data_IF_805879022977
#
_entry.id   IF_805879022977
#
_cell.length_a   1.000
_cell.length_b   1.000
_cell.length_c   1.000
_cell.angle_alpha   90.00
_cell.angle_beta   90.00
_cell.angle_gamma   90.00
#
_symmetry.space_group_name_H-M   'P 1'
#
loop_
_entity.id
_entity.type
_entity.pdbx_description
1 polymer ?
#
# COMPACT_ATOMS: atom_id res chain seq x y z
N UNK A 1 -15.02 -32.17 -72.78
CA UNK A 1 -16.24 -31.45 -73.46
C UNK A 1 -17.32 -30.86 -73.43
N UNK A 2 -17.53 -29.70 -73.51
CA UNK A 2 -18.45 -28.84 -73.22
C UNK A 2 -18.84 -28.17 -71.42
N UNK A 3 -19.23 -27.43 -70.89
CA UNK A 3 -19.99 -26.59 -70.10
C UNK A 3 -21.33 -26.19 -71.21
N UNK A 4 -22.47 -25.94 -70.43
CA UNK A 4 -22.85 -24.32 -70.56
C UNK A 4 -23.38 -24.13 -69.46
N UNK A 5 -23.98 -22.82 -69.04
CA UNK A 5 -24.17 -21.63 -67.84
C UNK A 5 -25.59 -21.88 -67.55
N UNK A 6 -25.61 -21.49 -66.00
CA UNK A 6 -26.27 -19.95 -65.62
C UNK A 6 -27.80 -19.93 -64.70
N UNK A 7 -27.99 -19.90 -63.69
CA UNK A 7 -28.91 -19.18 -63.15
C UNK A 7 -30.23 -19.79 -62.51
N UNK A 8 -30.82 -19.58 -61.68
CA UNK A 8 -30.29 -18.78 -60.24
C UNK A 8 -31.35 -19.39 -58.83
N UNK A 9 -31.51 -18.24 -57.94
CA UNK A 9 -32.27 -18.46 -56.46
C UNK A 9 -32.10 -19.18 -55.61
N UNK A 10 -31.44 -18.99 -54.70
CA UNK A 10 -31.89 -17.76 -53.06
C UNK A 10 -32.91 -18.42 -52.40
N UNK A 11 -32.52 -19.01 -51.43
CA UNK A 11 -33.45 -18.80 -50.21
C UNK A 11 -32.59 -18.49 -49.00
N UNK A 12 -33.12 -17.68 -48.25
CA UNK A 12 -32.61 -16.36 -47.08
C UNK A 12 -32.43 -17.36 -45.73
N UNK A 13 -32.13 -17.79 -44.66
CA UNK A 13 -32.33 -18.44 -43.58
C UNK A 13 -31.93 -16.60 -42.53
N UNK A 14 -33.31 -16.27 -41.66
CA UNK A 14 -32.83 -15.07 -40.87
C UNK A 14 -31.72 -15.33 -40.08
N UNK A 15 -30.99 -14.53 -40.04
CA UNK A 15 -29.89 -13.97 -38.87
C UNK A 15 -29.89 -12.75 -38.41
N UNK A 16 -30.34 -12.77 -36.94
CA UNK A 16 -30.50 -11.58 -36.14
C UNK A 16 -29.15 -10.97 -36.08
N UNK A 17 -29.02 -9.45 -36.17
CA UNK A 17 -28.15 -8.54 -36.15
C UNK A 17 -27.92 -8.04 -34.95
N UNK A 18 -26.53 -8.23 -34.69
CA UNK A 18 -26.12 -7.71 -32.99
C UNK A 18 -25.86 -6.15 -33.05
N UNK A 19 -25.84 -6.02 -31.83
CA UNK A 19 -26.46 -4.20 -31.54
C UNK A 19 -25.73 -3.31 -32.22
N UNK A 20 -25.88 -2.17 -33.05
CA UNK A 20 -24.81 -1.40 -33.69
C UNK A 20 -23.96 -0.35 -32.26
N UNK A 21 -22.77 -0.59 -33.12
CA UNK A 21 -21.29 0.33 -32.40
C UNK A 21 -21.71 1.70 -33.05
N UNK A 22 -22.67 3.23 -32.73
CA UNK A 22 -22.59 3.97 -33.44
C UNK A 22 -22.04 5.16 -33.05
N UNK A 23 -20.67 4.90 -33.93
CA UNK A 23 -19.88 6.33 -33.89
C UNK A 23 -20.64 7.65 -35.00
N UNK A 24 -21.03 8.52 -33.99
CA UNK A 24 -21.92 9.43 -34.59
C UNK A 24 -20.19 10.34 -35.57
N UNK A 25 -20.77 10.80 -36.45
CA UNK A 25 -19.76 12.17 -37.32
C UNK A 25 -20.69 12.26 -37.60
N UNK A 26 -20.87 14.05 -37.03
CA UNK A 26 -21.41 15.13 -38.16
C UNK A 26 -20.91 15.97 -39.05
N UNK A 27 -21.05 16.19 -40.00
CA UNK A 27 -20.83 17.05 -41.21
C UNK A 27 -21.28 18.56 -41.41
N UNK A 28 -20.98 19.63 -41.20
CA UNK A 28 -21.22 20.44 -41.27
C UNK A 28 -20.05 21.63 -41.94
N UNK A 29 -19.86 21.97 -43.20
CA UNK A 29 -19.21 23.15 -43.68
C UNK A 29 -19.07 24.66 -43.42
N UNK A 30 -18.08 25.14 -43.00
CA UNK A 30 -18.19 26.35 -42.48
C UNK A 30 -17.35 27.04 -41.81
N UNK A 31 -16.47 28.40 -42.07
CA UNK A 31 -15.37 28.79 -41.48
C UNK A 31 -14.80 28.76 -39.87
N UNK A 32 -13.41 29.08 -39.66
CA UNK A 32 -13.05 29.55 -38.24
C UNK A 32 -13.82 29.25 -36.76
N UNK A 33 -12.32 28.34 -36.04
CA UNK A 33 -12.25 27.95 -34.63
C UNK A 33 -11.81 26.41 -34.80
N UNK A 34 -10.39 26.85 -34.07
CA UNK A 34 -9.88 25.08 -34.01
C UNK A 34 -11.17 24.79 -32.51
N UNK A 35 -12.50 24.02 -32.95
CA UNK A 35 -12.89 23.22 -31.66
C UNK A 35 -12.06 22.15 -31.33
N UNK A 36 -12.45 22.02 -29.69
CA UNK A 36 -11.43 20.60 -29.08
C UNK A 36 -11.72 19.47 -29.64
N UNK A 37 -11.09 18.70 -30.48
CA UNK A 37 -11.47 17.39 -30.78
C UNK A 37 -12.39 16.51 -29.41
N UNK A 38 -13.53 16.22 -29.74
CA UNK A 38 -14.36 15.76 -28.78
C UNK A 38 -13.53 14.31 -28.16
N UNK A 39 -13.33 13.75 -27.20
CA UNK A 39 -13.35 12.41 -26.70
C UNK A 39 -14.08 11.55 -26.76
N UNK A 40 -13.28 10.28 -27.37
CA UNK A 40 -13.99 9.11 -27.65
C UNK A 40 -14.92 7.99 -26.59
N UNK A 41 -15.84 8.32 -26.81
CA UNK A 41 -16.41 7.07 -25.38
C UNK A 41 -17.33 5.99 -26.05
N UNK A 42 -17.15 5.02 -25.26
CA UNK A 42 -17.46 3.65 -24.93
C UNK A 42 -18.04 3.51 -24.10
N UNK A 43 -19.31 2.43 -23.95
CA UNK A 43 -19.98 2.38 -22.74
C UNK A 43 -20.37 0.50 -23.10
N UNK A 44 -19.47 -0.44 -22.66
CA UNK A 44 -20.14 -1.50 -22.59
C UNK A 44 -21.15 -2.25 -21.50
N UNK A 45 -21.43 -2.99 -21.94
CA UNK A 45 -22.33 -3.94 -20.84
C UNK A 45 -21.27 -5.01 -20.16
N UNK A 46 -21.45 -5.58 -18.83
CA UNK A 46 -20.18 -6.20 -18.73
C UNK A 46 -21.13 -6.82 -17.68
N UNK A 47 -20.80 -8.34 -17.10
CA UNK A 47 -20.64 -9.05 -15.79
C UNK A 47 -20.31 -7.75 -14.95
N UNK A 48 -21.07 -7.63 -13.39
CA UNK A 48 -20.33 -6.93 -12.45
C UNK A 48 -19.26 -7.58 -11.82
N UNK A 49 -18.78 -8.42 -11.74
CA UNK A 49 -17.78 -9.50 -11.46
C UNK A 49 -17.07 -9.78 -12.43
N UNK A 50 -15.51 -9.57 -12.71
CA UNK A 50 -14.85 -9.90 -14.24
C UNK A 50 -13.51 -9.35 -13.82
N UNK A 51 -12.70 -8.57 -15.24
CA UNK A 51 -11.27 -8.72 -15.03
C UNK A 51 -11.29 -7.51 -16.05
N UNK A 52 -10.50 -6.25 -15.97
CA UNK A 52 -10.17 -5.61 -16.36
C UNK A 52 -8.60 -5.51 -17.16
N UNK A 53 -8.33 -5.96 -18.65
CA UNK A 53 -7.26 -5.85 -19.07
C UNK A 53 -6.48 -4.32 -19.72
N UNK A 54 -5.72 -4.09 -19.51
CA UNK A 54 -5.19 -2.73 -20.06
C UNK A 54 -4.17 -2.69 -20.20
N UNK A 55 -3.41 -2.28 -21.91
CA UNK A 55 -2.57 -2.26 -22.30
C UNK A 55 -2.18 -0.72 -22.73
N UNK A 56 -1.15 -0.08 -22.39
CA UNK A 56 -1.57 1.33 -23.27
C UNK A 56 0.13 1.74 -22.69
N UNK A 57 0.27 2.79 -24.00
CA UNK A 57 1.78 3.40 -23.73
C UNK A 57 1.74 4.71 -22.93
N UNK A 58 0.47 5.26 -22.67
CA UNK A 58 0.01 6.57 -22.43
C UNK A 58 -0.73 6.67 -21.11
N UNK A 59 -1.27 8.26 -20.34
CA UNK A 59 -1.80 8.02 -19.68
C UNK A 59 -2.90 7.30 -19.50
N UNK A 60 -3.39 6.86 -18.10
CA UNK A 60 -4.19 5.37 -17.69
C UNK A 60 -4.75 6.06 -16.44
N UNK A 61 -6.20 6.35 -16.15
CA UNK A 61 -6.85 6.78 -14.74
C UNK A 61 -8.06 5.49 -14.63
N UNK A 62 -8.10 4.63 -13.81
CA UNK A 62 -8.51 3.51 -13.40
C UNK A 62 -9.91 4.14 -12.48
N UNK A 63 -10.78 4.09 -12.10
CA UNK A 63 -11.86 4.50 -11.04
C UNK A 63 -12.95 3.56 -11.05
N UNK A 64 -13.89 3.45 -9.96
CA UNK A 64 -14.62 2.55 -9.93
C UNK A 64 -15.70 3.57 -10.64
N UNK A 65 -16.76 2.70 -11.07
CA UNK A 65 -18.14 3.26 -11.78
C UNK A 65 -18.80 3.59 -9.98
N UNK A 66 -19.65 4.78 -10.92
CA UNK A 66 -20.59 5.56 -9.62
C UNK A 66 -21.33 4.21 -8.71
N UNK A 67 -21.47 3.70 -8.22
CA UNK A 67 -22.61 2.81 -7.35
C UNK A 67 -24.18 3.41 -7.55
N UNK A 68 -23.85 5.07 -7.40
CA UNK A 68 -25.33 5.68 -7.61
C UNK A 68 -25.97 5.92 -8.86
N UNK A 69 -24.90 6.27 -9.86
CA UNK A 69 -25.21 6.35 -11.59
C UNK A 69 -25.95 4.81 -11.74
N UNK A 70 -25.06 3.73 -11.61
CA UNK A 70 -24.99 2.62 -12.05
C UNK A 70 -25.16 0.92 -10.75
N UNK A 71 -26.12 1.10 -10.36
CA UNK A 71 -26.48 0.16 -9.11
C UNK A 71 -25.90 -1.15 -9.25
N UNK A 72 -26.65 -1.89 -10.54
CA UNK A 72 -26.05 -3.22 -10.67
C UNK A 72 -24.99 -3.52 -11.29
N UNK A 73 -23.91 -2.25 -11.63
CA UNK A 73 -22.64 -2.82 -12.14
C UNK A 73 -21.84 -3.36 -13.11
N UNK A 74 -22.83 -3.44 -14.05
CA UNK A 74 -22.79 -4.28 -15.01
C UNK A 74 -22.32 -3.29 -16.49
N UNK A 75 -21.62 -2.47 -15.99
CA UNK A 75 -21.14 -1.34 -17.19
C UNK A 75 -19.34 -1.09 -17.06
N UNK A 76 -18.82 -1.03 -17.98
CA UNK A 76 -17.65 -0.31 -18.16
C UNK A 76 -17.95 0.81 -18.99
N UNK A 77 -17.35 2.24 -18.57
CA UNK A 77 -16.83 3.36 -19.24
C UNK A 77 -15.64 3.39 -19.82
N UNK A 78 -15.45 3.56 -21.12
CA UNK A 78 -14.04 4.15 -21.60
C UNK A 78 -14.01 5.42 -21.96
N UNK A 79 -13.41 6.80 -21.92
CA UNK A 79 -13.06 7.82 -22.52
C UNK A 79 -11.57 7.96 -22.98
N UNK A 80 -11.42 8.23 -23.64
CA UNK A 80 -9.94 8.65 -24.44
C UNK A 80 -10.03 9.95 -25.03
N UNK A 81 -9.09 10.92 -25.19
CA UNK A 81 -8.85 12.46 -25.02
C UNK A 81 -8.96 11.90 -26.87
N UNK A 82 -8.79 13.10 -27.35
CA UNK A 82 -8.59 13.04 -28.99
C UNK A 82 -7.27 12.54 -29.56
N UNK A 83 -6.34 12.68 -28.82
CA UNK A 83 -5.34 11.89 -28.91
C UNK A 83 -4.78 10.51 -28.44
N UNK A 84 -5.86 10.13 -27.78
CA UNK A 84 -5.94 8.77 -26.78
C UNK A 84 -6.93 7.60 -27.36
N UNK A 85 -7.63 8.26 -28.74
CA UNK A 85 -8.69 7.38 -29.51
C UNK A 85 -8.18 6.63 -30.81
N UNK A 86 -7.19 6.90 -31.66
CA UNK A 86 -6.32 6.62 -32.93
C UNK A 86 -6.03 5.51 -32.35
N UNK A 87 -7.06 4.25 -32.69
CA UNK A 87 -5.80 2.69 -32.41
C UNK A 87 -6.19 2.19 -31.00
N UNK A 88 -7.13 2.89 -30.40
CA UNK A 88 -7.78 2.18 -29.11
C UNK A 88 -8.61 1.17 -29.65
N UNK A 89 -8.65 -0.09 -28.99
CA UNK A 89 -9.18 -1.14 -29.14
C UNK A 89 -9.73 -1.67 -27.36
N UNK A 90 -11.36 -1.28 -27.67
CA UNK A 90 -12.02 -1.79 -26.41
C UNK A 90 -13.17 -2.72 -26.94
N UNK A 91 -12.79 -4.12 -26.12
CA UNK A 91 -13.72 -5.24 -26.20
C UNK A 91 -14.06 -5.62 -24.89
N UNK A 92 -15.50 -6.38 -24.73
CA UNK A 92 -15.32 -6.83 -24.03
C UNK A 92 -15.93 -9.11 -24.37
N UNK A 93 -14.94 -9.38 -23.46
CA UNK A 93 -15.02 -10.79 -23.73
C UNK A 93 -15.88 -11.51 -22.87
N UNK A 94 -17.24 -11.79 -23.53
CA UNK A 94 -17.84 -12.61 -22.21
C UNK A 94 -17.86 -13.85 -21.59
N UNK A 95 -17.23 -14.81 -22.25
CA UNK A 95 -16.68 -16.11 -21.84
C UNK A 95 -15.48 -16.15 -20.76
N UNK A 96 -14.86 -15.12 -21.25
CA UNK A 96 -13.36 -14.86 -20.00
C UNK A 96 -14.10 -13.71 -19.19
N UNK A 97 -15.61 -13.54 -18.88
CA UNK A 97 -15.60 -11.72 -18.35
C UNK A 97 -14.75 -11.06 -18.12
N UNK A 98 -14.07 -10.54 -19.15
CA UNK A 98 -12.44 -9.48 -19.13
C UNK A 98 -12.74 -8.38 -20.31
N UNK A 99 -12.64 -7.44 -19.70
CA UNK A 99 -12.93 -5.94 -20.82
C UNK A 99 -11.65 -5.93 -21.06
N UNK A 100 -11.18 -5.81 -22.67
CA UNK A 100 -9.59 -5.25 -22.97
C UNK A 100 -9.78 -4.03 -23.58
N UNK A 101 -8.93 -3.09 -22.80
CA UNK A 101 -8.34 -1.77 -23.53
C UNK A 101 -7.14 -1.92 -24.15
N UNK A 102 -7.00 -2.24 -25.09
CA UNK A 102 -5.83 -2.58 -25.57
C UNK A 102 -5.50 -1.43 -26.61
N UNK A 103 -3.61 -1.05 -27.01
CA UNK A 103 -3.53 -0.08 -27.81
C UNK A 103 -2.08 0.24 -27.59
N UNK A 104 -0.81 -0.40 -28.91
CA UNK A 104 0.51 -0.32 -28.82
C UNK A 104 1.18 0.88 -29.19
N UNK A 105 0.31 2.08 -30.09
CA UNK A 105 0.86 2.65 -31.05
C UNK A 105 0.19 4.37 -30.65
N UNK A 106 -0.70 4.80 -29.08
CA UNK A 106 -1.06 5.62 -29.00
C UNK A 106 -0.07 7.15 -28.73
N UNK A 107 -0.04 8.06 -29.16
CA UNK A 107 0.54 9.42 -28.99
C UNK A 107 0.67 9.09 -26.85
N UNK A 108 1.96 9.67 -26.82
CA UNK A 108 1.91 9.32 -25.22
C UNK A 108 1.24 10.70 -24.11
N UNK A 109 0.72 11.94 -25.28
CA UNK A 109 -0.01 12.65 -24.42
C UNK A 109 -1.34 12.39 -24.69
N UNK A 110 -1.54 11.31 -25.13
CA UNK A 110 -3.13 10.49 -25.09
C UNK A 110 -3.09 10.53 -23.25
N UNK A 111 -4.61 10.77 -22.96
CA UNK A 111 -5.03 9.96 -21.62
C UNK A 111 -6.15 8.86 -22.08
N UNK A 112 -6.55 7.94 -21.16
CA UNK A 112 -7.32 7.11 -21.12
C UNK A 112 -8.03 6.83 -19.53
N UNK A 113 -9.33 7.03 -19.34
CA UNK A 113 -10.40 7.09 -18.12
C UNK A 113 -10.87 5.65 -18.30
N UNK A 114 -10.78 5.04 -17.58
CA UNK A 114 -11.42 3.58 -17.61
C UNK A 114 -12.58 3.51 -16.07
N UNK A 115 -13.39 3.42 -16.44
CA UNK A 115 -14.45 3.60 -14.75
C UNK A 115 -15.07 2.17 -15.42
N UNK A 116 -14.34 1.18 -13.97
CA UNK A 116 -15.34 -0.07 -13.91
C UNK A 116 -15.54 -0.26 -13.06
N UNK A 117 -16.83 -1.60 -12.65
CA UNK A 117 -17.20 -2.07 -11.30
C UNK A 117 -16.37 -1.98 -10.39
N UNK A 118 -16.76 -1.78 -9.42
CA UNK A 118 -15.58 -1.42 -7.75
C UNK A 118 -15.07 -3.13 -7.70
N UNK A 119 -15.51 -4.60 -7.78
CA UNK A 119 -14.65 -5.73 -7.88
C UNK A 119 -14.17 -6.36 -8.90
N UNK A 120 -14.12 -5.15 -10.05
CA UNK A 120 -13.13 -5.82 -11.16
C UNK A 120 -11.70 -5.75 -10.33
N UNK A 121 -10.95 -7.30 -11.03
CA UNK A 121 -9.72 -7.33 -10.79
C UNK A 121 -9.15 -6.72 -12.09
N UNK A 122 -7.72 -6.21 -11.90
CA UNK A 122 -6.99 -5.80 -12.59
C UNK A 122 -5.97 -5.97 -12.59
N UNK A 123 -5.58 -5.96 -14.52
CA UNK A 123 -4.00 -6.15 -14.91
C UNK A 123 -4.25 -5.33 -16.14
N UNK A 124 -2.78 -3.97 -15.66
CA UNK A 124 -2.70 -3.16 -15.94
C UNK A 124 -0.84 -3.27 -16.22
N UNK A 125 -1.17 -2.90 -18.00
CA UNK A 125 0.49 -2.93 -18.31
C UNK A 125 0.46 -1.68 -19.01
N UNK A 126 1.92 -0.67 -18.38
CA UNK A 126 1.97 0.55 -19.41
C UNK A 126 3.55 0.63 -20.12
N UNK A 127 3.72 0.50 -21.18
CA UNK A 127 4.65 0.78 -21.86
C UNK A 127 5.29 2.08 -21.93
N UNK A 128 6.49 2.29 -22.23
CA UNK A 128 7.18 3.55 -22.23
C UNK A 128 7.07 4.55 -20.56
N UNK A 129 6.65 6.18 -21.01
CA UNK A 129 6.77 6.71 -20.19
C UNK A 129 5.15 6.82 -19.16
N UNK A 130 4.23 6.14 -19.87
CA UNK A 130 2.92 6.23 -19.22
C UNK A 130 2.46 6.01 -18.00
N UNK A 131 1.82 7.20 -17.08
CA UNK A 131 1.68 7.05 -16.20
C UNK A 131 0.19 6.47 -16.00
N UNK A 132 0.31 5.27 -14.67
CA UNK A 132 -1.20 4.83 -14.32
C UNK A 132 -2.21 5.34 -12.98
N UNK A 133 -2.92 5.54 -13.19
CA UNK A 133 -3.65 6.11 -11.82
C UNK A 133 -4.69 4.96 -11.59
N UNK A 134 -4.67 4.20 -10.17
CA UNK A 134 -6.01 3.83 -10.38
C UNK A 134 -6.40 3.91 -8.08
N UNK A 135 -7.16 4.19 -8.01
CA UNK A 135 -7.68 4.81 -6.96
C UNK A 135 -9.26 4.09 -7.09
N UNK A 136 -9.47 3.78 -5.61
CA UNK A 136 -10.90 3.45 -4.44
C UNK A 136 -10.95 2.40 -5.05
N UNK A 137 -10.59 1.06 -5.62
CA UNK A 137 -11.00 -0.49 -6.18
C UNK A 137 -10.61 -1.16 -5.15
N UNK A 138 -11.68 -2.32 -4.88
CA UNK A 138 -12.14 -3.69 -4.03
C UNK A 138 -11.87 -4.88 -4.60
N UNK A 139 -10.46 -5.14 -4.62
CA UNK A 139 -10.65 -6.36 -5.84
C UNK A 139 -9.40 -7.57 -5.24
N UNK A 140 -9.65 -8.82 -5.70
CA UNK A 140 -9.33 -9.81 -5.38
C UNK A 140 -7.74 -9.73 -5.68
N UNK A 141 -7.34 -9.70 -7.32
CA UNK A 141 -6.03 -9.53 -7.53
C UNK A 141 -6.19 -8.14 -8.20
N UNK A 142 -5.16 -7.68 -7.96
CA UNK A 142 -4.34 -6.47 -8.97
C UNK A 142 -3.35 -6.40 -8.89
N UNK A 143 -2.70 -6.47 -10.47
CA UNK A 143 -1.30 -6.30 -11.32
C UNK A 143 -1.14 -4.96 -11.96
N UNK A 144 -0.32 -4.84 -11.65
CA UNK A 144 0.39 -2.83 -12.55
C UNK A 144 1.71 -3.41 -12.95
N UNK A 145 1.97 -3.32 -14.13
CA UNK A 145 3.58 -3.47 -14.67
C UNK A 145 3.91 -2.07 -15.55
N UNK A 146 4.70 -1.72 -14.92
CA UNK A 146 5.00 -0.26 -15.59
C UNK A 146 7.04 -0.31 -16.18
N UNK A 147 6.95 0.88 -17.43
CA UNK A 147 8.17 0.44 -17.52
C UNK A 147 9.24 1.66 -17.16
N UNK A 148 8.76 3.08 -17.70
CA UNK A 148 8.98 3.82 -17.16
C UNK A 148 8.77 4.87 -16.50
N UNK A 149 7.40 4.68 -15.76
CA UNK A 149 6.16 5.88 -15.64
C UNK A 149 5.99 5.60 -14.34
N UNK A 150 5.05 7.04 -14.01
CA UNK A 150 4.69 6.94 -12.73
C UNK A 150 3.15 5.56 -12.46
N UNK A 151 3.46 5.31 -11.39
CA UNK A 151 2.22 3.82 -10.84
C UNK A 151 1.71 4.83 -9.61
N UNK A 152 0.53 5.13 -9.82
CA UNK A 152 -0.16 6.11 -8.77
C UNK A 152 -1.51 5.10 -8.08
N UNK A 153 -1.09 4.64 -6.67
CA UNK A 153 -2.27 3.72 -6.21
C UNK A 153 -2.85 4.42 -5.13
N UNK A 154 -4.11 4.60 -5.15
CA UNK A 154 -4.68 5.65 -4.06
C UNK A 154 -6.18 4.85 -3.51
N UNK A 155 -6.08 4.40 -2.17
CA UNK A 155 -7.08 3.81 -1.59
C UNK A 155 -7.70 2.89 -2.05
N UNK A 156 -6.61 1.20 -1.99
CA UNK A 156 -6.78 0.17 -2.54
C UNK A 156 -7.51 -1.39 -1.48
N UNK A 157 -7.75 -1.64 -1.82
CA UNK A 157 -8.28 -2.35 -1.11
C UNK A 157 -8.08 -4.29 -2.19
N UNK A 158 -6.92 -4.68 -1.86
CA UNK A 158 -6.71 -5.90 -2.30
C UNK A 158 -6.24 -7.04 -2.05
N UNK A 159 -6.74 -8.59 -2.42
CA UNK A 159 -6.48 -9.85 -1.55
C UNK A 159 -4.75 -10.10 -1.97
N UNK A 160 -4.11 -9.36 -3.00
CA UNK A 160 -2.97 -9.53 -3.85
C UNK A 160 -2.90 -8.69 -4.84
N UNK A 161 -1.88 -7.66 -4.17
CA UNK A 161 -2.01 -6.61 -5.10
C UNK A 161 0.07 -6.76 -5.56
N UNK A 162 -0.05 -7.04 -6.88
CA UNK A 162 1.53 -6.67 -7.53
C UNK A 162 1.66 -5.67 -8.26
N UNK A 163 2.63 -4.94 -8.13
CA UNK A 163 3.13 -3.57 -8.41
C UNK A 163 4.84 -4.13 -9.07
N UNK A 164 4.75 -4.07 -10.58
CA UNK A 164 6.29 -4.07 -10.82
C UNK A 164 6.77 -2.57 -11.99
N UNK A 165 7.67 -2.25 -11.60
CA UNK A 165 8.39 -0.94 -12.27
C UNK A 165 9.71 -0.93 -13.23
N UNK A 166 10.07 -0.77 -13.68
CA UNK A 166 11.67 -1.10 -14.42
C UNK A 166 12.46 0.54 -13.59
N UNK A 167 11.00 1.36 -14.16
CA UNK A 167 11.66 2.27 -14.12
C UNK A 167 10.76 3.64 -13.32
N UNK A 168 10.99 4.72 -12.77
CA UNK A 168 10.39 5.62 -12.78
C UNK A 168 9.95 5.87 -10.69
N UNK A 169 8.44 6.34 -10.64
CA UNK A 169 8.62 6.03 -9.53
C UNK A 169 6.71 5.32 -9.22
N UNK A 170 6.95 4.22 -7.87
CA UNK A 170 5.71 4.17 -7.43
C UNK A 170 5.42 4.80 -6.33
N UNK A 171 3.68 5.00 -6.00
CA UNK A 171 3.51 5.95 -5.63
C UNK A 171 1.99 5.35 -4.68
N UNK A 172 1.91 5.39 -3.55
CA UNK A 172 0.94 4.99 -3.12
C UNK A 172 0.35 5.65 -1.74
N UNK A 173 -0.79 6.09 -2.06
CA UNK A 173 -1.35 7.30 -1.23
C UNK A 173 -2.78 6.70 -0.43
N UNK A 174 -2.75 7.52 0.21
CA UNK A 174 -4.06 7.09 1.86
C UNK A 174 -3.68 5.51 1.95
N UNK A 175 -4.60 4.60 2.39
CA UNK A 175 -4.37 3.19 2.70
C UNK A 175 -4.39 2.15 1.98
N UNK A 176 -3.53 1.42 1.68
CA UNK A 176 -3.63 0.39 0.89
C UNK A 176 -4.05 -0.98 1.85
N UNK A 177 -4.61 -1.80 1.30
CA UNK A 177 -5.40 -3.33 2.03
C UNK A 177 -5.01 -4.23 1.23
N UNK A 178 -3.92 -5.09 1.92
CA UNK A 178 -3.70 -6.31 1.07
C UNK A 178 -2.87 -7.77 1.38
N UNK A 179 -2.50 -8.46 0.78
CA UNK A 179 -0.94 -8.83 0.49
C UNK A 179 -0.38 -8.50 -0.51
N UNK A 180 0.78 -7.49 -0.37
CA UNK A 180 1.48 -6.47 -1.49
C UNK A 180 2.61 -6.92 -1.33
N UNK A 181 2.58 -7.01 -3.20
CA UNK A 181 4.56 -6.89 -3.72
C UNK A 181 4.67 -5.86 -4.36
N UNK A 182 5.75 -5.68 -4.37
CA UNK A 182 6.35 -4.33 -5.09
C UNK A 182 7.63 -4.14 -5.43
N UNK A 183 7.90 -4.38 -7.00
CA UNK A 183 9.48 -4.50 -7.17
C UNK A 183 9.61 -3.32 -8.21
N UNK A 184 10.61 -2.68 -7.86
CA UNK A 184 11.32 -1.43 -8.66
C UNK A 184 12.57 -1.48 -8.79
N UNK A 185 12.96 -1.92 -10.42
CA UNK A 185 14.28 -2.01 -10.53
C UNK A 185 14.74 -0.17 -11.10
N UNK A 186 16.23 -0.53 -11.70
CA UNK A 186 16.85 0.69 -11.64
C UNK A 186 16.92 1.72 -10.52
N UNK A 187 16.79 3.08 -11.21
CA UNK A 187 16.47 4.29 -10.21
C UNK A 187 15.12 4.61 -10.00
N UNK A 188 14.45 3.36 -9.95
CA UNK A 188 12.52 3.82 -9.09
C UNK A 188 12.54 4.45 -7.35
N UNK A 189 11.82 5.26 -8.02
CA UNK A 189 12.16 5.27 -5.81
C UNK A 189 10.20 5.22 -5.76
N UNK A 190 10.04 4.48 -4.78
CA UNK A 190 9.08 4.07 -3.98
C UNK A 190 8.62 4.83 -3.07
N UNK A 191 7.42 5.43 -2.97
CA UNK A 191 6.41 6.07 -1.30
C UNK A 191 5.40 5.81 -1.62
N UNK A 192 5.45 5.47 -0.32
CA UNK A 192 4.09 4.60 0.36
C UNK A 192 3.43 5.73 1.90
N UNK A 193 2.48 6.11 1.77
CA UNK A 193 1.82 6.79 2.82
C UNK A 193 1.22 5.90 4.10
N UNK A 194 0.28 4.84 3.66
CA UNK A 194 -0.05 3.97 4.36
C UNK A 194 -0.01 2.57 3.85
N UNK A 195 0.55 1.21 4.56
CA UNK A 195 0.27 -0.35 3.63
C UNK A 195 -0.35 -0.94 5.33
N UNK A 196 -1.24 -1.81 4.75
CA UNK A 196 -1.96 -2.55 5.85
C UNK A 196 -2.43 -4.28 5.45
N UNK A 197 -1.97 -4.93 6.52
CA UNK A 197 -2.71 -6.70 5.41
C UNK A 197 -1.68 -7.65 5.79
N UNK A 198 -1.72 -8.54 5.75
CA UNK A 198 -0.83 -9.75 6.33
C UNK A 198 0.54 -9.84 6.38
N UNK A 199 0.87 -9.70 4.94
CA UNK A 199 2.31 -10.04 4.23
C UNK A 199 2.46 -8.78 3.03
N UNK A 200 3.34 -8.01 3.38
CA UNK A 200 3.75 -6.58 2.48
C UNK A 200 5.53 -7.21 2.33
N UNK A 201 5.67 -6.99 0.83
CA UNK A 201 7.05 -7.42 0.41
C UNK A 201 6.96 -6.13 -0.72
N UNK A 202 8.31 -5.51 -0.42
CA UNK A 202 8.89 -4.32 -1.28
C UNK A 202 10.31 -4.21 -1.53
N UNK A 203 10.97 -4.11 -2.57
CA UNK A 203 12.01 -4.15 -3.31
C UNK A 203 12.35 -3.41 -4.13
N UNK A 204 13.56 -2.76 -3.87
CA UNK A 204 14.44 -1.42 -4.87
C UNK A 204 15.45 -2.17 -5.07
N UNK A 205 16.12 -1.78 -6.58
CA UNK A 205 17.14 -1.63 -7.08
C UNK A 205 18.21 -0.67 -6.64
N UNK A 206 18.16 0.52 -7.17
CA UNK A 206 19.25 2.09 -6.51
C UNK A 206 18.09 3.15 -5.67
N UNK A 207 16.82 3.13 -6.45
CA UNK A 207 16.32 4.44 -5.51
C UNK A 207 16.01 4.25 -4.29
N UNK A 208 15.39 5.22 -3.82
CA UNK A 208 14.63 5.43 -2.57
C UNK A 208 13.27 4.75 -1.87
N UNK A 209 13.47 4.15 -1.36
CA UNK A 209 12.43 3.43 -0.61
C UNK A 209 11.56 4.36 1.01
N UNK A 210 10.79 4.99 0.23
CA UNK A 210 9.87 5.25 1.88
C UNK A 210 8.42 5.04 2.25
N UNK A 211 8.61 4.79 3.42
CA UNK A 211 7.16 4.08 4.15
C UNK A 211 6.85 5.12 5.05
N UNK A 212 5.75 5.48 5.33
CA UNK A 212 5.26 6.34 6.42
C UNK A 212 5.11 5.70 7.71
N UNK A 213 4.07 4.55 7.12
CA UNK A 213 3.56 4.06 8.06
C UNK A 213 3.34 2.65 7.10
N UNK A 214 3.50 1.24 8.13
CA UNK A 214 3.17 -0.17 7.54
C UNK A 214 2.83 -0.75 9.51
N UNK A 215 1.37 -1.46 9.07
CA UNK A 215 0.91 -1.71 9.85
C UNK A 215 0.44 -3.47 9.57
N UNK A 216 1.50 -4.22 9.96
CA UNK A 216 1.31 -5.11 9.24
C UNK A 216 1.46 -6.88 9.72
N UNK A 217 0.97 -7.67 9.84
CA UNK A 217 1.86 -8.79 10.69
C UNK A 217 2.95 -8.82 9.95
N UNK A 218 3.69 -9.05 9.17
CA UNK A 218 4.98 -9.54 8.53
C UNK A 218 5.44 -8.89 7.51
N UNK A 219 6.63 -8.45 7.18
CA UNK A 219 6.99 -7.80 6.20
C UNK A 219 8.46 -7.21 5.72
N UNK A 220 8.58 -7.75 4.77
CA UNK A 220 10.17 -7.67 4.11
C UNK A 220 10.28 -6.58 3.08
N UNK A 221 11.37 -5.62 3.63
CA UNK A 221 11.46 -4.45 2.29
C UNK A 221 13.02 -4.18 2.31
N UNK A 222 13.57 -4.52 1.02
CA UNK A 222 14.50 -4.41 0.54
C UNK A 222 15.09 -3.34 -0.48
N UNK A 223 16.68 -3.05 -0.59
CA UNK A 223 17.32 -2.13 -1.66
C UNK A 223 18.69 -2.39 -1.70
N UNK A 224 18.69 -2.50 -3.28
CA UNK A 224 20.21 -2.91 -3.60
C UNK A 224 21.29 -1.53 -3.22
N UNK A 225 21.03 -0.61 -3.26
CA UNK A 225 21.61 0.84 -3.54
C UNK A 225 21.28 2.03 -2.54
N UNK A 226 19.61 2.03 -2.87
CA UNK A 226 19.20 3.32 -2.53
C UNK A 226 18.73 3.34 -0.92
N UNK A 227 18.52 4.06 -0.70
CA UNK A 227 17.83 4.02 1.39
C UNK A 227 16.67 3.69 1.92
N UNK A 228 16.59 3.47 2.58
CA UNK A 228 15.12 2.90 3.20
C UNK A 228 14.82 3.79 4.24
N UNK A 229 13.89 4.32 4.38
CA UNK A 229 13.02 5.06 5.22
C UNK A 229 12.02 4.77 5.60
N UNK A 230 11.95 4.22 7.39
CA UNK A 230 10.47 3.81 7.68
C UNK A 230 10.23 4.65 8.47
N UNK A 231 8.76 5.49 8.40
CA UNK A 231 7.72 6.30 9.91
C UNK A 231 7.93 5.45 10.98
N UNK A 232 6.47 5.13 11.21
CA UNK A 232 5.36 3.90 11.80
C UNK A 232 5.74 2.58 11.57
N UNK A 233 6.31 2.25 12.05
CA UNK A 233 6.17 0.17 11.39
C UNK A 233 5.37 -0.67 13.22
N UNK A 234 4.97 -1.26 12.63
CA UNK A 234 3.91 -2.00 13.41
C UNK A 234 3.86 -4.07 12.61
N UNK A 235 4.34 -4.83 13.61
CA UNK A 235 4.49 -6.28 13.20
C UNK A 235 6.40 -6.92 13.12
N UNK A 236 6.02 -7.72 12.41
CA UNK A 236 7.17 -8.41 12.19
C UNK A 236 7.96 -8.12 11.03
N UNK A 237 9.00 -7.44 11.03
CA UNK A 237 9.81 -6.78 9.84
C UNK A 237 11.32 -6.69 9.73
N UNK A 238 11.53 -7.11 8.56
CA UNK A 238 12.54 -7.47 7.85
C UNK A 238 13.40 -6.23 6.63
N UNK A 239 14.37 -5.79 6.87
CA UNK A 239 14.79 -4.87 6.05
C UNK A 239 16.33 -5.09 5.88
N UNK A 240 16.62 -5.12 4.42
CA UNK A 240 18.68 -5.22 4.10
C UNK A 240 18.21 -4.72 2.80
N UNK A 241 19.42 -4.06 3.14
CA UNK A 241 20.13 -2.96 2.12
C UNK A 241 21.51 -3.48 1.84
N UNK A 242 21.85 -3.32 0.67
CA UNK A 242 23.39 -3.82 0.39
C UNK A 242 24.46 -2.29 0.41
N UNK A 243 23.95 -1.53 -0.09
CA UNK A 243 24.89 0.22 0.01
C UNK A 243 23.90 1.10 1.05
N UNK A 244 22.49 1.28 0.85
CA UNK A 244 21.50 1.99 1.49
C UNK A 244 22.08 2.30 2.88
N UNK A 245 21.04 3.56 3.44
CA UNK A 245 21.14 3.34 4.52
C UNK A 245 19.44 2.91 5.20
N UNK A 246 19.53 2.62 6.53
CA UNK A 246 18.41 2.00 6.73
C UNK A 246 18.00 3.54 8.06
N UNK A 247 16.66 3.56 8.19
CA UNK A 247 16.20 4.72 9.26
C UNK A 247 14.75 3.97 9.51
N UNK A 248 14.46 4.20 10.88
CA UNK A 248 13.64 3.50 11.23
C UNK A 248 12.76 4.50 12.36
N UNK A 249 11.88 5.34 12.00
CA UNK A 249 11.79 6.57 13.06
C UNK A 249 11.16 5.94 14.44
N UNK A 250 9.97 5.11 14.22
CA UNK A 250 9.13 3.86 15.38
C UNK A 250 9.15 2.51 15.07
N UNK A 251 9.59 1.50 15.60
CA UNK A 251 8.99 0.28 15.71
C UNK A 251 8.88 -0.38 16.87
N UNK A 252 7.47 -1.07 16.30
CA UNK A 252 6.66 -1.74 17.40
C UNK A 252 6.53 -3.03 16.79
N UNK A 253 7.22 -4.33 17.58
CA UNK A 253 7.01 -5.60 17.50
C UNK A 253 8.88 -6.16 17.15
N UNK A 254 8.94 -7.32 16.19
CA UNK A 254 10.24 -7.73 15.67
C UNK A 254 10.91 -6.93 14.69
N UNK A 255 11.95 -6.48 14.93
CA UNK A 255 12.88 -6.10 13.43
C UNK A 255 14.19 -6.55 13.66
N UNK A 256 14.55 -7.32 11.91
CA UNK A 256 15.43 -7.13 11.88
C UNK A 256 16.02 -6.38 10.58
N UNK A 257 17.37 -5.70 10.58
CA UNK A 257 17.70 -4.76 10.17
C UNK A 257 19.25 -4.81 9.62
N UNK A 258 19.64 -5.07 8.19
CA UNK A 258 20.96 -5.36 7.77
C UNK A 258 21.00 -4.53 6.69
N UNK A 259 22.40 -4.41 6.60
CA UNK A 259 23.54 -3.69 5.90
C UNK A 259 24.60 -3.84 5.42
N UNK A 260 25.11 -3.89 4.26
CA UNK A 260 26.66 -4.53 4.16
C UNK A 260 27.60 -2.98 3.92
N UNK A 261 26.85 -2.14 3.69
CA UNK A 261 27.32 -0.81 3.64
C UNK A 261 26.13 0.36 3.76
N UNK A 262 26.65 0.97 5.05
CA UNK A 262 25.93 2.22 5.23
C UNK A 262 25.38 2.23 6.48
N UNK A 263 24.54 3.00 7.31
CA UNK A 263 24.53 3.57 8.91
C UNK A 263 22.44 2.71 9.11
N UNK A 264 22.93 2.46 10.07
CA UNK A 264 21.18 2.06 10.51
C UNK A 264 21.15 2.70 11.61
N UNK A 265 20.07 3.63 11.65
CA UNK A 265 19.36 4.33 12.74
C UNK A 265 18.01 3.99 12.73
N UNK A 266 17.61 3.66 14.31
CA UNK A 266 16.09 2.66 14.50
C UNK A 266 16.04 3.27 16.01
N UNK A 267 14.68 3.83 16.12
CA UNK A 267 13.90 4.02 17.21
C UNK A 267 13.23 2.72 17.58
N UNK A 268 13.36 2.21 18.27
CA UNK A 268 12.33 1.34 19.11
C UNK A 268 11.68 1.60 20.36
N UNK A 269 9.97 1.93 20.41
CA UNK A 269 9.13 2.00 21.31
C UNK A 269 8.58 1.06 21.72
N UNK A 270 8.20 -0.06 21.36
CA UNK A 270 7.41 -1.09 21.57
C UNK A 270 8.21 -2.72 21.56
N UNK A 271 8.71 -3.22 22.76
CA UNK A 271 9.96 -4.62 22.28
C UNK A 271 9.59 -6.11 22.18
N UNK A 272 10.23 -6.39 20.83
CA UNK A 272 9.79 -7.50 20.53
C UNK A 272 11.52 -8.02 20.31
N UNK A 273 11.72 -8.34 19.38
CA UNK A 273 13.04 -8.87 18.98
C UNK A 273 13.71 -8.25 18.05
N UNK A 274 15.00 -7.76 18.22
CA UNK A 274 15.36 -6.22 17.46
C UNK A 274 17.01 -7.30 17.40
N UNK A 275 17.21 -7.41 15.97
CA UNK A 275 18.47 -7.92 15.48
C UNK A 275 19.06 -7.41 14.41
N UNK A 276 20.14 -6.08 14.60
CA UNK A 276 20.57 -4.61 13.75
C UNK A 276 22.15 -5.57 13.07
N UNK A 277 22.16 -5.30 12.36
CA UNK A 277 23.76 -5.02 11.54
C UNK A 277 24.34 -4.04 10.71
N UNK A 278 25.33 -3.87 11.32
CA UNK A 278 25.89 -2.91 9.79
C UNK A 278 27.40 -3.08 9.27
N UNK A 279 27.93 -3.94 8.30
CA UNK A 279 29.23 -4.38 8.14
C UNK A 279 30.17 -3.31 7.82
N UNK A 280 29.72 -2.68 7.59
CA UNK A 280 30.68 -1.49 7.13
C UNK A 280 29.98 -0.12 7.44
N UNK A 281 29.46 0.38 8.52
CA UNK A 281 28.65 1.70 9.35
C UNK A 281 28.36 1.50 10.01
N UNK A 282 27.51 2.17 11.00
CA UNK A 282 27.39 2.57 12.16
C UNK A 282 25.67 2.84 12.78
N UNK A 283 25.79 1.89 14.04
CA UNK A 283 24.46 1.18 14.29
C UNK A 283 24.35 2.72 15.71
N UNK A 284 22.89 3.68 15.33
CA UNK A 284 22.21 3.69 16.05
C UNK A 284 21.55 3.45 16.67
N UNK A 285 20.63 3.23 17.66
CA UNK A 285 19.38 2.66 18.77
C UNK A 285 19.81 3.59 19.42
N UNK A 286 17.94 3.99 18.77
CA UNK A 286 17.33 4.86 20.30
C UNK A 286 16.15 4.17 21.28
N UNK A 287 16.11 3.86 22.50
CA UNK A 287 14.99 3.22 22.97
C UNK A 287 14.43 4.34 24.39
N UNK A 288 12.54 3.55 24.44
CA UNK A 288 11.71 4.27 25.33
C UNK A 288 12.38 4.43 26.25
N UNK A 289 12.80 5.62 27.29
CA UNK A 289 13.29 5.67 28.76
C UNK A 289 12.90 3.96 29.55
N UNK A 290 11.45 3.64 29.50
CA UNK A 290 10.75 2.91 30.47
C UNK A 290 10.95 1.45 29.63
N UNK A 291 12.00 0.88 28.11
CA UNK A 291 11.69 0.35 27.51
C UNK A 291 13.30 -0.87 28.83
N UNK A 292 12.25 -2.05 29.05
CA UNK A 292 13.11 -3.24 29.24
C UNK A 292 13.57 -4.36 28.25
N UNK A 293 14.65 -4.49 28.30
CA UNK A 293 15.69 -5.43 27.20
C UNK A 293 16.55 -6.35 27.66
N UNK A 294 17.12 -7.04 27.39
CA UNK A 294 18.68 -7.76 27.23
C UNK A 294 19.59 -7.08 26.27
N UNK A 295 20.34 -6.30 26.42
CA UNK A 295 21.06 -5.81 25.48
C UNK A 295 22.66 -6.72 24.89
N UNK A 296 22.60 -6.97 23.79
CA UNK A 296 24.18 -7.40 23.12
C UNK A 296 24.81 -5.90 22.17
N UNK A 297 25.53 -5.53 22.23
CA UNK A 297 26.40 -4.68 21.31
C UNK A 297 27.42 -4.92 20.82
N UNK A 298 27.63 -5.35 19.86
CA UNK A 298 29.16 -5.06 18.88
C UNK A 298 29.61 -4.23 17.94
N UNK A 299 30.45 -3.62 18.58
CA UNK A 299 31.33 -3.19 17.87
C UNK A 299 32.97 -2.48 17.82
N UNK A 300 33.62 -1.80 16.63
CA UNK A 300 35.05 -1.40 17.12
C UNK A 300 34.88 -0.43 18.48
N UNK A 301 34.16 0.36 18.16
CA UNK A 301 33.61 1.25 19.40
C UNK A 301 31.93 1.08 19.86
N UNK A 302 31.84 0.98 21.56
CA UNK A 302 30.01 1.38 21.40
C UNK A 302 30.34 2.38 22.85
N UNK A 303 29.24 2.93 22.41
CA UNK A 303 28.69 4.26 23.42
C UNK A 303 27.34 3.95 23.79
N UNK A 304 27.25 4.10 25.05
CA UNK A 304 25.98 4.11 25.74
C UNK A 304 25.64 5.24 26.93
N UNK A 305 25.01 5.93 26.07
CA UNK A 305 24.51 7.15 27.17
C UNK A 305 24.21 6.65 28.57
N UNK A 306 24.15 7.63 29.12
CA UNK A 306 24.05 7.70 30.78
C UNK A 306 22.62 7.59 31.18
N UNK A 307 21.86 8.55 30.08
CA UNK A 307 20.35 8.28 30.61
C UNK A 307 19.87 6.91 30.47
N UNK A 308 20.07 5.87 29.56
CA UNK A 308 19.82 4.87 30.06
C UNK A 308 20.23 3.63 31.01
N UNK A 309 19.61 3.35 31.78
CA UNK A 309 19.86 2.67 32.61
C UNK A 309 20.25 0.71 32.17
N UNK A 310 21.72 0.88 32.30
CA UNK A 310 22.28 -0.48 31.75
C UNK A 310 22.43 -1.27 33.19
N UNK A 311 22.18 -2.29 33.80
CA UNK A 311 22.31 -3.37 34.73
C UNK A 311 23.08 -4.47 34.66
N UNK A 312 23.81 -5.10 35.15
CA UNK A 312 24.68 -6.14 34.64
C UNK A 312 25.39 -5.92 33.91
N UNK A 313 26.31 -4.91 33.56
CA UNK A 313 26.65 -4.33 32.40
C UNK A 313 28.25 -5.45 32.03
N UNK A 314 28.58 -6.05 31.66
CA UNK A 314 29.92 -7.10 31.27
C UNK A 314 30.57 -6.28 30.10
N UNK A 315 31.57 -6.18 29.99
CA UNK A 315 32.05 -5.65 28.62
C UNK A 315 33.59 -6.46 28.72
N UNK A 316 33.49 -7.47 27.04
CA UNK A 316 34.26 -8.11 26.82
C UNK A 316 35.21 -7.76 25.67
N UNK A 317 36.42 -7.03 25.70
CA UNK A 317 37.38 -6.97 24.42
C UNK A 317 37.76 -7.87 23.86
N UNK A 318 37.77 -8.00 22.25
CA UNK A 318 38.07 -8.93 21.50
C UNK A 318 39.48 -8.06 20.45
N UNK A 319 40.16 -8.97 19.91
CA UNK A 319 40.98 -8.48 18.84
C UNK A 319 40.48 -7.40 18.21
N UNK A 320 39.13 -7.78 17.47
CA UNK A 320 38.63 -6.89 16.65
C UNK A 320 37.50 -6.09 17.19
N UNK A 321 37.23 -5.96 18.37
CA UNK A 321 36.14 -4.60 18.32
C UNK A 321 35.31 -5.20 20.60
N UNK A 322 34.79 -4.19 20.39
CA UNK A 322 34.51 -4.38 21.93
C UNK A 322 32.78 -4.98 22.04
N UNK A 323 32.72 -5.75 23.17
CA UNK A 323 30.68 -6.50 23.03
C UNK A 323 30.81 -5.96 24.24
N UNK A 324 29.81 -5.62 24.72
CA UNK A 324 29.03 -5.06 26.09
C UNK A 324 27.81 -5.76 25.85
N UNK A 325 27.15 -6.63 26.98
CA UNK A 325 26.01 -7.25 27.56
C UNK A 325 25.44 -6.58 28.63
N UNK A 326 24.33 -6.73 28.68
CA UNK A 326 23.72 -5.79 30.12
C UNK A 326 22.25 -6.45 30.27
N UNK A 327 21.15 -5.92 30.92
CA UNK A 327 19.98 -5.62 31.37
C UNK A 327 19.44 -4.28 31.17
N UNK A 328 18.87 -3.83 30.68
CA UNK A 328 17.71 -2.32 30.39
C UNK A 328 16.98 -2.34 31.50
N UNK A 329 16.74 -1.66 32.40
CA UNK A 329 15.41 -1.01 33.33
C UNK A 329 14.71 -2.56 33.35
N UNK A 330 15.69 -3.23 34.68
CA UNK A 330 15.38 -4.74 35.40
C UNK A 330 14.82 -5.70 34.80
N UNK A 331 15.03 -5.78 33.09
CA UNK A 331 14.28 -6.52 32.03
C UNK A 331 14.35 -8.27 32.87
N UNK A 332 13.29 -8.63 33.24
CA UNK A 332 13.07 -10.38 33.74
C UNK A 332 12.93 -11.58 33.20
N UNK A 333 13.10 -11.30 31.73
CA UNK A 333 12.71 -12.75 31.13
C UNK A 333 13.50 -12.90 29.91
N UNK A 334 14.11 -13.68 29.15
CA UNK A 334 15.02 -14.37 27.75
C UNK A 334 14.65 -13.61 26.44
N UNK A 335 13.11 -13.37 26.20
CA UNK A 335 12.92 -13.15 25.56
C UNK A 335 12.56 -12.18 24.62
N UNK A 336 13.21 -10.90 25.32
CA UNK A 336 13.33 -9.37 24.82
C UNK A 336 14.88 -9.06 24.26
N UNK A 337 15.00 -8.92 23.52
CA UNK A 337 16.32 -8.51 23.11
C UNK A 337 16.54 -7.53 21.92
N UNK A 338 17.62 -7.04 22.29
CA UNK A 338 18.29 -5.76 21.60
C UNK A 338 19.40 -6.66 21.26
N UNK A 339 20.02 -6.60 19.99
CA UNK A 339 21.60 -7.18 19.28
C UNK A 339 21.66 -5.91 18.28
N UNK A 340 23.11 -5.30 18.43
CA UNK A 340 23.77 -4.49 17.12
C UNK A 340 24.66 -4.76 16.97
N UNK A 341 25.02 -5.43 16.01
CA UNK A 341 26.66 -5.36 15.63
C UNK A 341 27.01 -5.01 14.48
N UNK A 342 27.74 -3.98 14.47
CA UNK A 342 29.28 -3.16 13.61
C UNK A 342 30.40 -3.64 13.34
N UNK A 343 30.79 -4.75 12.82
CA UNK A 343 32.05 -4.95 13.01
C UNK A 343 33.46 -4.21 12.10
N UNK A 344 33.21 -4.09 10.91
CA UNK A 344 34.32 -3.48 10.56
C UNK A 344 33.98 -1.66 10.46
N UNK A 345 33.31 -1.47 10.98
CA UNK A 345 32.58 0.45 10.99
C UNK A 345 33.05 0.69 9.29
N UNK A 346 32.86 2.43 9.38
CA UNK A 346 33.23 2.62 8.13
C UNK A 346 34.58 2.99 7.98
N UNK A 347 35.76 1.86 6.87
CA UNK A 347 37.13 2.39 6.54
C UNK A 347 37.01 3.88 5.94
N UNK A 348 36.90 5.20 6.15
CA UNK A 348 37.20 6.42 5.57
C UNK A 348 38.33 7.19 6.82
N UNK A 349 39.45 6.89 6.40
CA UNK A 349 40.27 7.92 7.14
C UNK A 349 40.51 9.23 6.26
N UNK A 350 40.38 10.41 7.12
CA UNK A 350 40.64 11.68 6.95
C UNK A 350 41.12 11.93 8.13
N UNK A 351 42.04 12.86 7.83
CA UNK A 351 42.88 13.22 9.09
C UNK A 351 42.51 14.75 9.43
N UNK A 352 42.19 15.21 10.32
CA UNK A 352 41.48 16.53 11.04
C UNK A 352 42.05 16.78 12.28
N UNK A 353 43.43 18.02 12.08
CA UNK A 353 43.88 18.54 13.31
C UNK A 353 42.71 19.02 14.00
N UNK A 354 42.87 18.45 15.07
CA UNK A 354 42.11 19.57 16.18
C UNK A 354 42.53 20.72 16.46
N UNK A 355 41.73 22.08 16.66
CA UNK A 355 41.92 23.31 17.12
C UNK A 355 40.54 23.29 17.69
N UNK A 356 40.63 23.68 18.83
CA UNK A 356 40.05 23.83 20.19
C UNK A 356 38.61 24.79 19.94
N UNK A 357 37.35 25.05 19.94
CA UNK A 357 36.68 26.17 20.76
C UNK A 357 35.15 25.27 21.51
N UNK A 358 35.23 25.76 22.38
CA UNK A 358 33.85 25.35 23.45
C UNK A 358 32.84 26.10 22.93
N UNK A 359 31.84 25.31 22.29
CA UNK A 359 30.70 25.78 22.09
C UNK A 359 29.75 24.70 22.26
N UNK A 360 28.12 24.33 22.74
CA UNK A 360 27.53 23.71 23.31
C UNK A 360 26.74 23.30 21.71
N UNK A 361 27.25 22.38 20.90
CA UNK A 361 26.29 21.59 19.81
C UNK A 361 26.61 20.50 19.28
N UNK A 362 25.44 19.86 19.25
CA UNK A 362 25.58 18.10 18.74
C UNK A 362 26.85 17.77 18.49
N UNK A 363 27.34 16.15 18.67
CA UNK A 363 28.19 15.49 18.27
C UNK A 363 28.27 15.20 17.24
N UNK A 364 29.00 15.65 16.53
CA UNK A 364 29.32 14.88 15.20
C UNK A 364 29.61 13.35 15.48
N UNK A 365 28.86 12.19 14.76
CA UNK A 365 29.14 11.23 15.60
C UNK A 365 30.26 10.31 14.68
N UNK A 366 31.19 9.84 15.01
CA UNK A 366 32.26 8.99 14.33
C UNK A 366 32.36 7.61 13.96
N UNK A 367 32.69 7.53 13.08
CA UNK A 367 32.52 5.91 12.25
C UNK A 367 32.75 4.85 12.62
N UNK A 368 31.90 3.78 12.65
CA UNK A 368 32.10 2.02 13.35
C UNK A 368 31.69 2.24 14.87
N UNK A 369 30.83 3.03 15.51
CA UNK A 369 30.19 3.05 16.30
C UNK A 369 28.63 2.32 16.62
N UNK A 370 28.38 1.61 17.83
CA UNK A 370 26.69 1.63 18.22
C UNK A 370 27.12 2.25 19.23
N UNK A 371 25.96 3.39 19.00
CA UNK A 371 25.87 4.47 19.98
C UNK A 371 23.86 3.94 20.32
N UNK A 372 23.38 3.77 22.04
CA UNK A 372 22.36 3.64 22.64
C UNK A 372 21.79 4.82 23.01
N UNK A 373 20.62 5.68 22.97
CA UNK A 373 20.46 6.96 23.04
C UNK A 373 18.90 6.81 23.43
N UNK A 374 18.66 6.98 25.28
CA UNK A 374 17.55 7.43 25.66
C UNK A 374 16.46 8.61 25.06
N UNK A 375 15.58 8.13 24.92
CA UNK A 375 14.74 9.54 24.51
C UNK A 375 13.13 9.21 24.56
N UNK A 376 12.47 10.48 25.49
CA UNK A 376 11.04 10.67 25.48
C UNK A 376 10.24 10.39 24.28
N UNK A 377 9.17 9.90 24.28
CA UNK A 377 8.16 8.98 23.56
C UNK A 377 7.65 10.35 22.43
N UNK A 378 8.57 9.57 21.16
CA UNK A 378 8.04 10.88 20.08
C UNK A 378 6.20 11.10 19.58
N UNK A 379 5.87 12.41 19.37
CA UNK A 379 4.52 12.44 18.83
C UNK A 379 3.67 11.63 18.35
N UNK A 380 4.80 10.62 17.42
CA UNK A 380 3.71 10.23 16.32
C UNK A 380 2.96 8.58 17.39
N UNK A 381 3.29 8.44 18.56
CA UNK A 381 3.08 7.53 19.20
C UNK A 381 1.21 7.77 20.07
N UNK A 382 0.67 8.88 19.59
CA UNK A 382 -0.25 9.07 19.71
C UNK A 382 -1.73 8.53 18.87
N UNK A 383 -0.88 7.81 17.59
CA UNK A 383 -1.46 7.14 16.63
C UNK A 383 -2.29 6.07 17.50
N UNK A 384 -0.64 5.10 17.70
CA UNK A 384 -0.99 3.99 17.99
C UNK A 384 -2.14 3.28 19.17
N UNK A 385 -1.97 4.75 20.32
CA UNK A 385 -3.11 4.71 21.15
C UNK A 385 -4.39 4.31 20.73
N UNK A 386 -4.73 5.37 19.72
CA UNK A 386 -5.82 5.18 19.12
C UNK A 386 -6.30 3.93 18.24
N UNK A 387 -5.09 3.31 18.00
CA UNK A 387 -5.42 1.89 17.33
C UNK A 387 -5.30 0.76 18.12
N UNK A 388 -5.09 1.09 19.47
CA UNK A 388 -5.10 0.11 20.90
C UNK A 388 -6.69 0.11 21.17
N UNK A 389 -7.00 1.47 21.13
CA UNK A 389 -8.83 1.89 21.74
C UNK A 389 -9.83 1.97 20.62
N UNK A 390 -9.05 1.92 19.12
CA UNK A 390 -10.28 1.22 18.11
C UNK A 390 -10.14 0.02 18.15
N UNK A 391 -9.62 -1.10 18.43
CA UNK A 391 -9.27 -2.31 18.01
C UNK A 391 -10.31 -2.82 19.43
N UNK A 392 -9.74 -2.40 20.71
CA UNK A 392 -10.56 -2.96 22.13
C UNK A 392 -12.11 -2.22 21.84
N UNK A 393 -12.61 -1.16 21.52
CA UNK A 393 -13.88 -0.95 21.30
C UNK A 393 -14.32 -1.57 20.32
N UNK A 394 -13.89 -1.89 19.05
CA UNK A 394 -14.56 -2.98 18.31
C UNK A 394 -14.59 -4.30 18.13
N UNK A 395 -13.56 -5.02 19.52
CA UNK A 395 -14.30 -5.87 20.28
C UNK A 395 -15.03 -6.47 21.65
N UNK A 396 -14.87 -5.20 21.85
CA UNK A 396 -16.05 -4.55 23.37
C UNK A 396 -17.88 -4.77 22.35
N UNK A 397 -18.00 -3.83 20.82
CA UNK A 397 -19.00 -4.07 20.63
C UNK A 397 -19.64 -5.34 19.85
N UNK A 398 -18.63 -6.22 19.26
CA UNK A 398 -18.67 -7.55 19.06
C UNK A 398 -19.04 -8.08 19.90
N UNK A 399 -18.83 -8.23 21.05
CA UNK A 399 -18.64 -8.91 22.62
C UNK A 399 -20.59 -8.77 22.58
N UNK A 400 -21.00 -7.53 22.66
CA UNK A 400 -22.49 -6.87 23.30
C UNK A 400 -23.29 -7.25 22.05
N UNK A 401 -22.82 -7.74 20.82
CA UNK A 401 -24.18 -7.68 20.12
C UNK A 401 -24.35 -9.46 19.93
N UNK A 402 -23.92 -10.21 20.95
CA UNK A 402 -24.31 -11.24 20.78
C UNK A 402 -25.21 -11.59 22.23
N UNK A 403 -25.17 -10.38 23.00
CA UNK A 403 -25.84 -11.25 24.10
C UNK A 403 -26.71 -9.50 24.40
N UNK A 404 -27.69 -9.18 24.64
CA UNK A 404 -28.82 -8.29 25.12
C UNK A 404 -29.75 -7.70 23.70
N UNK A 405 -30.64 -7.63 23.56
CA UNK A 405 -31.45 -7.10 22.26
C UNK A 405 -32.02 -6.23 22.97
N UNK A 406 -32.12 -5.31 24.29
CA UNK A 406 -32.90 -4.64 25.15
C UNK A 406 -32.31 -3.59 25.35
N UNK A 407 -31.27 -2.72 25.17
CA UNK A 407 -30.17 -1.99 25.80
C UNK A 407 -30.03 -0.44 24.61
N UNK A 408 -30.33 -1.00 23.17
CA UNK A 408 -29.84 -0.21 22.20
C UNK A 408 -30.66 1.00 22.32
N UNK A 409 -31.93 1.37 23.03
CA UNK A 409 -32.51 2.78 22.95
C UNK A 409 -32.18 3.83 23.65
N UNK A 410 -31.24 3.12 24.68
CA UNK A 410 -30.97 4.19 25.69
C UNK A 410 -29.36 4.47 25.34
N UNK A 411 -28.62 3.74 24.76
CA UNK A 411 -27.03 4.40 24.15
C UNK A 411 -27.59 5.36 22.78
N UNK A 412 -28.42 5.40 22.32
CA UNK A 412 -28.77 6.66 21.45
C UNK A 412 -29.06 7.86 22.44
N UNK A 413 -29.65 8.05 23.42
CA UNK A 413 -30.35 8.48 23.99
C UNK A 413 -28.62 9.71 24.74
N UNK A 414 -28.05 8.61 25.03
CA UNK A 414 -26.51 9.00 25.61
C UNK A 414 -25.63 9.70 24.73
N UNK A 415 -25.49 9.02 23.54
CA UNK A 415 -24.51 9.59 22.42
C UNK A 415 -25.43 10.95 21.45
N UNK A 416 -26.66 11.38 22.24
CA UNK A 416 -27.32 13.04 21.61
C UNK A 416 -26.66 13.65 23.02
N UNK A 417 -26.68 13.41 24.19
CA UNK A 417 -26.35 14.25 25.35
C UNK A 417 -24.98 14.57 25.35
N UNK A 418 -24.07 13.99 24.68
CA UNK A 418 -22.28 14.20 24.67
C UNK A 418 -21.94 14.56 23.26
N UNK A 419 -22.61 15.69 22.85
CA UNK A 419 -22.56 16.54 21.85
C UNK A 419 -20.89 17.51 22.33
N UNK A 420 -20.07 17.10 21.55
CA UNK A 420 -18.68 17.53 21.04
C UNK A 420 -17.90 17.13 19.93
N UNK A 421 -17.78 17.96 19.09
CA UNK A 421 -16.94 17.87 18.01
C UNK A 421 -16.58 16.12 17.36
N UNK A 422 -17.23 15.88 16.06
CA UNK A 422 -16.93 14.66 15.40
C UNK A 422 -17.12 15.62 13.95
N UNK A 423 -16.31 16.99 13.20
CA UNK A 423 -16.84 17.09 11.53
C UNK A 423 -15.92 16.25 10.91
N UNK A 424 -16.08 15.27 10.73
CA UNK A 424 -15.59 14.45 9.42
C UNK A 424 -16.66 13.27 8.59
N UNK A 425 -16.58 13.19 7.50
CA UNK A 425 -17.76 12.70 6.66
C UNK A 425 -17.99 11.27 6.71
N UNK A 426 -17.42 10.64 7.82
CA UNK A 426 -17.01 9.18 8.14
C UNK A 426 -18.10 8.40 8.74
N UNK A 427 -19.23 9.11 9.78
CA UNK A 427 -19.80 8.91 10.40
C UNK A 427 -21.39 8.66 9.32
N UNK A 428 -21.25 8.68 7.90
CA UNK A 428 -22.68 8.13 7.05
C UNK A 428 -22.54 7.37 6.68
N UNK A 429 -21.17 6.63 6.89
CA UNK A 429 -21.20 4.88 6.21
C UNK A 429 -21.44 4.01 6.99
N UNK A 430 -21.13 4.38 8.37
CA UNK A 430 -21.67 3.43 9.57
C UNK A 430 -23.50 3.34 9.46
N UNK A 431 -24.02 4.24 9.41
CA UNK A 431 -25.47 4.25 9.43
C UNK A 431 -25.95 3.55 8.07
N UNK A 432 -25.27 3.44 7.18
CA UNK A 432 -25.71 2.84 6.05
C UNK A 432 -25.25 1.66 5.26
N UNK A 433 -24.15 0.88 6.32
CA UNK A 433 -24.33 -0.39 6.92
C UNK A 433 -25.01 -1.51 7.56
N UNK A 434 -25.12 -0.07 9.23
CA UNK A 434 -26.35 -0.82 9.83
C UNK A 434 -27.87 -0.76 9.22
N UNK A 435 -28.13 -0.33 7.76
CA UNK A 435 -29.30 0.05 7.41
C UNK A 435 -29.74 -1.26 6.70
N UNK A 436 -28.74 -1.56 5.78
CA UNK A 436 -28.24 -2.83 4.77
C UNK A 436 -28.46 -3.85 5.68
N UNK A 437 -28.09 -4.18 7.01
CA UNK A 437 -28.39 -5.47 7.56
C UNK A 437 -29.57 -5.38 8.18
N UNK A 438 -30.05 -4.66 8.43
CA UNK A 438 -31.88 -4.46 9.03
C UNK A 438 -32.55 -4.99 8.09
N UNK A 439 -32.52 -4.84 6.68
CA UNK A 439 -33.29 -4.96 5.20
C UNK A 439 -32.41 -6.74 5.53
N UNK A 440 -31.64 -6.75 4.95
CA UNK A 440 -31.33 -8.46 5.26
C UNK A 440 -31.62 -9.23 5.51
N UNK A 441 -31.70 -9.22 6.98
CA UNK A 441 -32.61 -9.45 8.41
C UNK A 441 -34.31 -9.65 8.26
N UNK A 442 -34.72 -8.56 7.92
CA UNK A 442 -35.91 -8.70 7.54
C UNK A 442 -36.85 -9.43 6.38
N UNK A 443 -36.08 -9.17 5.12
CA UNK A 443 -36.34 -10.47 4.30
C UNK A 443 -35.99 -11.64 4.07
N UNK A 444 -34.71 -11.72 5.11
CA UNK A 444 -34.65 -13.68 5.96
C UNK A 444 -35.84 -13.92 6.82
N UNK A 445 -36.41 -13.14 7.51
CA UNK A 445 -37.51 -13.62 8.50
C UNK A 445 -38.47 -13.81 7.74
N UNK A 446 -38.83 -12.76 7.06
CA UNK A 446 -39.97 -13.06 5.83
C UNK A 446 -40.34 -13.93 4.98
N UNK A 447 -39.46 -14.57 4.82
CA UNK A 447 -38.87 -15.97 3.78
C UNK A 447 -38.91 -16.88 4.99
N UNK A 448 -38.98 -16.80 5.91
CA UNK A 448 -39.08 -18.18 6.66
C UNK A 448 -40.31 -18.36 7.05
N UNK A 449 -41.28 -17.18 7.16
CA UNK A 449 -42.58 -17.02 7.69
C UNK A 449 -43.57 -18.01 6.44
N UNK A 450 -43.21 -17.35 5.44
CA UNK A 450 -43.70 -17.81 3.96
C UNK A 450 -43.72 -19.33 3.42
N UNK A 451 -43.02 -20.16 4.37
CA UNK A 451 -42.31 -21.44 3.95
C UNK A 451 -43.31 -21.89 5.55
N UNK A 452 -43.66 -21.65 6.18
CA UNK A 452 -43.85 -22.79 7.43
C UNK A 452 -45.50 -22.17 7.30
N UNK A 453 -46.29 -21.28 6.22
CA UNK A 453 -47.48 -21.47 6.08
C UNK A 453 -47.88 -22.26 4.67
N UNK A 454 -46.61 -22.85 3.48
CA UNK A 454 -46.80 -23.47 2.52
C UNK A 454 -46.66 -24.87 3.47
N UNK A 455 -46.41 -24.91 4.23
CA UNK A 455 -46.08 -26.35 5.33
C UNK A 455 -47.85 -26.74 5.87
N UNK A 456 -48.88 -25.86 6.01
CA UNK A 456 -49.69 -25.97 6.89
C UNK A 456 -51.00 -26.19 6.40
N UNK A 457 -50.67 -26.08 4.50
CA UNK A 457 -52.19 -25.90 4.11
C UNK A 457 -52.44 -27.31 3.20
#
# INVERSE_FOLDING_TARGET
>A
MFAPRSAGALGQLRVWAGGACRARRARSSGSAGSEPEAPAEWALRVSPFGRLRARLPCRLAVRPLDPLAYPDGDRVLVAASAAGASGLRVAYDEALREVAVLSDSLDPRGSVEVAAPLHFDLNIKSSGSGCVKVQNFECDNCKIETEQGTSILQSLKSQKLHVQTKGGKVICLGTIYGNIDIHASDKSTVTIDKLQGSSVSVSTEDGLLKAKYLYTDSSFLSSAAGDITLGSVHGDITLHSKMGNITVDSSSGCLTASTQQGAVDVYVSQLGKVDLKAHKGSIVVKVASSLQAHLQLSGKEVDVNSEVHVQEMAEARKENGVIITGLMNQASTREKWIKADAPQGTEEVRKETKEASKSCSRPQFQHGCVCVEGRGVPPHHLALLGYQLGVLQFNSILTLSTQREHQIPQFLEWAKKKGECWNQPQSLLVISSLAYLRISKADELNGNILRDEQRKS
#
